data_IF_482002797633
#
_entry.id   IF_482002797633
#
_cell.length_a   1.000
_cell.length_b   1.000
_cell.length_c   1.000
_cell.angle_alpha   90.00
_cell.angle_beta   90.00
_cell.angle_gamma   90.00
#
_symmetry.space_group_name_H-M   'P 1'
#
loop_
_entity.id
_entity.type
_entity.pdbx_description
1 polymer ?
#
# COMPACT_ATOMS: atom_id res chain seq x y z
N UNK A 1 -15.03 11.49 -4.04
CA UNK A 1 -15.47 10.45 -3.04
C UNK A 1 -16.72 9.83 -3.37
N UNK A 2 -16.24 8.37 -4.41
CA UNK A 2 -17.29 7.88 -4.90
C UNK A 2 -18.30 6.87 -4.16
N UNK A 3 -17.54 7.06 -2.73
CA UNK A 3 -18.75 5.92 -1.75
C UNK A 3 -18.04 4.96 -1.75
N UNK A 4 -17.28 4.46 -2.21
CA UNK A 4 -16.47 3.14 -2.16
C UNK A 4 -15.50 2.82 -0.88
N UNK A 5 -15.80 1.65 -0.30
CA UNK A 5 -14.65 0.91 0.89
C UNK A 5 -13.28 0.47 0.01
N UNK A 6 -12.04 0.75 0.41
CA UNK A 6 -11.08 0.59 -0.85
C UNK A 6 -10.05 -0.41 0.53
N UNK A 7 -9.45 -1.65 -0.10
CA UNK A 7 -7.89 -2.13 0.29
C UNK A 7 -7.18 -2.14 -0.41
N UNK A 8 -6.03 -1.32 0.25
CA UNK A 8 -5.00 -0.95 -0.69
C UNK A 8 -4.16 -2.62 -0.22
N UNK A 9 -3.70 -3.42 -1.01
CA UNK A 9 -2.93 -4.59 -0.45
C UNK A 9 -1.77 -4.55 -0.98
N UNK A 10 -0.47 -4.25 -0.16
CA UNK A 10 0.59 -4.01 -0.43
C UNK A 10 1.81 -4.11 0.72
N UNK A 11 3.11 -4.13 0.22
CA UNK A 11 4.02 -4.94 1.28
C UNK A 11 4.84 -3.10 1.58
N UNK A 12 4.46 -2.31 0.87
CA UNK A 12 5.08 -0.81 1.09
C UNK A 12 4.43 -0.32 2.40
N UNK A 13 5.04 0.29 3.50
CA UNK A 13 4.32 1.32 4.52
C UNK A 13 4.03 2.27 4.28
N UNK A 14 4.44 3.04 3.06
CA UNK A 14 4.13 4.46 3.32
C UNK A 14 2.35 4.59 2.48
N UNK A 15 1.62 3.69 2.15
CA UNK A 15 0.36 3.25 1.84
C UNK A 15 -0.16 3.54 3.44
N UNK A 16 0.32 3.57 4.79
CA UNK A 16 -0.68 3.94 5.76
C UNK A 16 -0.98 4.92 5.95
N UNK A 17 -0.45 6.11 5.19
CA UNK A 17 -1.30 7.40 5.09
C UNK A 17 -2.57 7.48 4.70
N UNK A 18 -2.42 6.29 4.16
CA UNK A 18 -3.90 6.26 3.11
C UNK A 18 -5.05 5.51 3.82
N UNK A 19 -5.06 4.94 4.89
CA UNK A 19 -6.04 4.86 5.82
C UNK A 19 -6.51 5.44 6.11
N UNK A 20 -8.33 5.60 6.00
CA UNK A 20 -9.21 6.23 6.47
C UNK A 20 -10.22 5.39 7.14
N UNK A 21 -11.49 5.67 7.63
CA UNK A 21 -13.15 4.81 7.65
C UNK A 21 -13.39 4.26 6.61
N UNK A 22 -12.78 4.82 5.07
CA UNK A 22 -13.28 4.21 3.80
C UNK A 22 -12.04 3.02 3.11
N UNK A 23 -10.92 3.51 3.58
CA UNK A 23 -9.45 2.87 3.37
C UNK A 23 -8.96 1.96 4.23
N UNK A 24 -8.62 0.50 4.45
CA UNK A 24 -7.90 -0.03 4.87
C UNK A 24 -6.50 -0.65 4.39
N UNK A 25 -5.45 -0.81 5.16
CA UNK A 25 -4.13 -1.20 4.35
C UNK A 25 -3.80 -2.86 4.63
N UNK A 26 -3.45 -3.65 3.86
CA UNK A 26 -3.11 -4.68 4.19
C UNK A 26 -1.78 -5.03 3.85
N UNK A 27 -1.02 -4.84 4.77
CA UNK A 27 0.32 -5.18 4.81
C UNK A 27 0.65 -6.56 4.47
N UNK A 28 1.89 -6.90 3.42
CA UNK A 28 1.83 -8.08 3.05
C UNK A 28 3.59 -8.12 3.45
N UNK A 29 3.78 -8.91 4.33
CA UNK A 29 5.23 -9.18 4.60
C UNK A 29 5.47 -10.73 4.02
N UNK A 30 6.64 -11.41 3.47
CA UNK A 30 7.21 -12.28 2.91
C UNK A 30 9.06 -12.41 3.94
N UNK A 31 8.90 -13.37 4.91
CA UNK A 31 9.74 -13.46 5.69
C UNK A 31 10.33 -15.48 5.99
N UNK A 32 11.25 -15.25 5.47
CA UNK A 32 11.70 -17.46 5.43
C UNK A 32 10.17 -18.21 4.45
N UNK A 33 10.10 -17.67 3.32
CA UNK A 33 9.36 -18.07 2.71
C UNK A 33 7.95 -17.85 3.64
N UNK A 34 7.59 -17.77 4.46
CA UNK A 34 5.95 -17.79 5.14
C UNK A 34 5.47 -16.11 5.10
N UNK A 35 4.36 -15.67 4.45
CA UNK A 35 3.69 -14.65 3.92
C UNK A 35 2.61 -14.61 5.07
N UNK A 36 3.20 -13.52 5.78
CA UNK A 36 1.92 -12.81 6.57
C UNK A 36 1.07 -12.00 6.11
N UNK A 37 0.32 -11.52 6.20
CA UNK A 37 -1.03 -10.58 6.25
C UNK A 37 -1.50 -9.51 7.33
N UNK A 38 -0.85 -8.44 7.53
CA UNK A 38 -1.63 -7.56 8.53
C UNK A 38 -2.62 -6.13 8.12
N UNK A 39 -3.96 -6.64 8.69
CA UNK A 39 -4.94 -5.71 8.11
C UNK A 39 -4.93 -4.32 9.30
N UNK A 40 -4.73 -3.24 8.49
CA UNK A 40 -4.48 -2.02 9.35
C UNK A 40 -5.92 -0.70 8.86
N UNK A 41 -6.40 -0.81 10.18
CA UNK A 41 -7.86 -0.35 10.06
C UNK A 41 -7.12 1.45 10.77
N UNK A 42 -8.07 2.42 10.84
CA UNK A 42 -7.69 3.49 11.59
C UNK A 42 -7.56 3.51 13.48
N UNK A 43 -8.17 2.67 13.78
CA UNK A 43 -8.40 1.64 15.19
C UNK A 43 -7.21 1.11 15.31
N UNK A 44 -6.50 -0.12 14.58
CA UNK A 44 -5.43 -0.74 15.36
C UNK A 44 -4.75 -0.19 14.40
N UNK A 45 -4.36 0.94 13.72
CA UNK A 45 -3.16 1.61 13.35
C UNK A 45 -3.21 2.60 14.51
N UNK A 46 -4.02 3.17 15.05
CA UNK A 46 -3.53 4.76 16.45
C UNK A 46 -3.46 3.81 17.62
N UNK A 47 -3.74 2.32 18.21
CA UNK A 47 -3.23 1.45 18.96
C UNK A 47 -1.76 1.48 19.02
N UNK A 48 -1.52 0.51 17.96
CA UNK A 48 0.21 0.26 17.54
C UNK A 48 0.97 1.43 17.57
N UNK A 49 0.91 2.82 16.62
CA UNK A 49 1.52 4.21 16.47
C UNK A 49 1.46 5.22 18.18
N UNK A 50 -0.20 5.16 18.15
CA UNK A 50 -0.37 6.04 19.19
C UNK A 50 -0.84 7.89 18.44
N UNK A 51 -1.39 7.97 17.01
CA UNK A 51 -1.45 8.53 16.71
C UNK A 51 -1.82 8.34 15.58
N UNK A 52 -3.09 9.36 14.91
CA UNK A 52 -3.69 9.63 13.57
C UNK A 52 -2.93 8.66 12.05
N UNK A 53 -3.32 7.63 11.06
CA UNK A 53 -2.89 7.50 10.01
C UNK A 53 -1.74 8.30 9.01
N UNK A 54 -2.46 9.51 8.99
CA UNK A 54 -1.81 10.70 8.20
C UNK A 54 -0.82 11.20 8.70
N UNK A 55 -0.40 10.81 10.33
CA UNK A 55 0.88 11.74 10.54
C UNK A 55 2.17 10.43 10.89
N UNK A 56 1.95 9.10 9.67
CA UNK A 56 3.25 8.55 9.27
C UNK A 56 4.09 9.51 8.72
N UNK A 57 3.81 10.34 7.95
CA UNK A 57 4.46 11.32 7.09
C UNK A 57 5.17 11.80 8.19
N UNK A 58 4.90 12.75 9.00
CA UNK A 58 5.57 13.52 10.14
C UNK A 58 6.68 12.47 10.69
N UNK A 59 6.17 11.62 10.94
CA UNK A 59 6.99 10.64 11.76
C UNK A 59 8.38 10.33 10.72
N UNK A 60 8.01 9.75 9.15
CA UNK A 60 9.19 9.75 8.35
C UNK A 60 9.91 10.99 8.07
N UNK A 61 9.55 12.28 8.29
CA UNK A 61 9.99 13.88 8.12
C UNK A 61 10.78 13.97 9.08
N UNK A 62 10.52 13.60 10.10
CA UNK A 62 11.54 13.29 11.92
C UNK A 62 12.67 12.31 11.44
N UNK A 63 12.52 11.17 11.28
CA UNK A 63 13.66 10.02 11.39
C UNK A 63 14.39 9.58 10.25
N UNK A 64 13.79 10.03 8.99
CA UNK A 64 14.06 9.78 7.79
C UNK A 64 13.20 8.37 7.49
N UNK A 65 13.81 8.00 6.01
CA UNK A 65 13.60 6.33 5.63
C UNK A 65 14.48 6.18 4.70
N UNK A 66 15.78 4.87 5.07
CA UNK A 66 16.40 4.54 4.55
C UNK A 66 16.25 3.92 3.28
N UNK A 67 15.18 2.81 3.12
CA UNK A 67 14.60 2.45 1.46
C UNK A 67 14.17 3.85 0.54
N UNK A 68 13.80 4.31 0.95
CA UNK A 68 13.05 5.58 0.07
C UNK A 68 14.45 6.92 -0.34
N UNK A 69 15.10 6.33 0.76
CA UNK A 69 16.33 7.37 0.43
C UNK A 69 16.03 9.23 0.95
N UNK A 70 15.35 8.86 1.92
CA UNK A 70 14.17 10.44 2.65
C UNK A 70 15.28 10.83 3.65
N UNK A 71 16.05 11.81 4.25
CA UNK A 71 17.19 12.10 4.93
C UNK A 71 16.55 11.50 6.51
N UNK A 72 15.35 12.70 6.34
CA UNK A 72 14.50 13.09 7.92
C UNK A 72 15.65 13.91 8.60
N UNK A 73 15.68 14.23 9.50
CA UNK A 73 16.49 15.38 10.89
C UNK A 73 17.61 14.48 11.26
N UNK A 74 18.60 14.79 10.78
CA UNK A 74 19.72 14.20 11.33
C UNK A 74 20.15 13.89 12.58
N UNK A 75 20.30 12.60 13.21
CA UNK A 75 20.36 12.41 14.67
C UNK A 75 18.79 12.02 15.31
N UNK A 76 17.76 12.13 15.03
CA UNK A 76 16.57 12.00 15.28
C UNK A 76 16.33 10.36 14.85
N UNK A 77 16.46 9.59 15.81
CA UNK A 77 15.90 8.62 15.57
C UNK A 77 14.63 7.94 15.72
N UNK A 78 14.49 6.91 15.28
CA UNK A 78 12.49 6.13 15.63
C UNK A 78 12.02 6.61 16.80
N UNK A 79 12.46 6.25 17.96
CA UNK A 79 12.36 6.62 19.66
C UNK A 79 11.33 7.87 19.47
N UNK A 80 12.78 9.10 19.13
CA UNK A 80 12.21 10.34 19.70
C UNK A 80 11.19 10.96 18.65
N UNK A 81 11.37 10.66 17.00
CA UNK A 81 10.47 10.85 16.15
C UNK A 81 9.18 10.76 16.64
N UNK A 82 9.15 9.46 17.25
CA UNK A 82 7.68 8.62 17.55
C UNK A 82 7.44 9.68 18.96
N UNK A 83 8.27 9.62 19.72
CA UNK A 83 7.48 10.87 21.18
C UNK A 83 6.78 11.75 20.53
N UNK A 84 8.09 12.51 19.58
CA UNK A 84 7.61 13.82 19.35
C UNK A 84 5.81 13.71 18.39
N UNK A 85 6.26 12.84 17.49
CA UNK A 85 4.38 12.77 16.94
C UNK A 85 3.46 12.49 17.64
N UNK A 86 3.95 11.62 18.95
CA UNK A 86 2.31 11.06 19.61
C UNK A 86 2.29 12.02 20.18
N UNK A 87 3.27 13.19 20.65
CA UNK A 87 2.71 14.00 22.36
C UNK A 87 2.30 15.72 20.70
N UNK A 88 2.88 15.78 19.98
CA UNK A 88 2.52 17.29 18.89
C UNK A 88 1.71 16.66 17.85
N UNK A 89 1.90 15.68 16.95
CA UNK A 89 1.11 15.35 15.73
C UNK A 89 2.14 15.26 14.94
N UNK A 90 1.70 17.03 14.34
CA UNK A 90 2.51 17.72 13.29
C UNK A 90 3.40 17.70 13.00
N UNK A 91 4.67 17.96 12.09
CA UNK A 91 6.02 18.93 12.48
C UNK A 91 5.33 20.17 12.07
N UNK A 92 4.38 20.89 11.93
CA UNK A 92 4.07 22.19 11.59
C UNK A 92 3.93 22.66 13.01
N UNK A 93 3.43 21.32 14.30
CA UNK A 93 3.44 21.92 15.63
C UNK A 93 4.10 21.76 16.22
N UNK A 94 5.45 21.17 15.69
CA UNK A 94 6.47 20.82 16.44
C UNK A 94 7.61 21.85 16.43
N UNK A 95 7.58 22.60 15.45
CA UNK A 95 8.54 23.70 14.65
C UNK A 95 7.45 24.81 15.46
N UNK A 96 6.36 24.78 14.97
CA UNK A 96 5.42 25.79 16.08
C UNK A 96 6.01 26.23 17.77
N UNK A 97 5.98 25.27 18.43
CA UNK A 97 6.70 25.03 19.68
C UNK A 97 7.60 24.74 20.04
N UNK A 98 8.73 24.52 19.15
CA UNK A 98 9.93 24.50 19.24
C UNK A 98 10.82 25.28 20.27
N UNK A 99 10.75 26.48 20.71
CA UNK A 99 11.29 26.90 22.12
C UNK A 99 10.43 26.39 23.22
N UNK A 100 9.39 25.86 23.47
CA UNK A 100 8.55 25.11 24.29
C UNK A 100 8.54 23.36 24.57
N UNK A 101 9.09 23.11 23.50
CA UNK A 101 8.81 21.50 23.83
C UNK A 101 9.49 21.28 24.64
N UNK A 102 8.66 20.10 25.20
CA UNK A 102 9.55 19.30 26.38
C UNK A 102 10.35 18.43 25.95
N UNK A 103 11.43 18.51 25.61
CA UNK A 103 12.28 17.79 24.50
C UNK A 103 13.89 17.81 25.50
N UNK A 104 14.73 16.86 25.06
CA UNK A 104 16.41 17.48 25.68
C UNK A 104 16.65 18.72 24.71
N UNK A 105 17.48 19.12 25.69
CA UNK A 105 18.14 20.34 24.48
C UNK A 105 18.77 20.15 23.39
N UNK A 106 19.34 19.00 23.57
CA UNK A 106 20.27 18.56 22.01
C UNK A 106 18.96 17.95 20.75
N UNK A 107 17.68 17.64 21.26
CA UNK A 107 17.32 17.00 20.67
C UNK A 107 16.21 18.98 20.06
N UNK A 108 16.44 19.44 20.85
CA UNK A 108 15.63 20.91 20.02
C UNK A 108 16.96 21.35 19.11
N UNK A 109 17.99 21.55 19.86
CA UNK A 109 18.92 21.89 19.09
C UNK A 109 18.89 21.35 17.39
N UNK A 110 18.94 19.67 17.46
CA UNK A 110 18.83 19.35 16.05
C UNK A 110 17.77 19.35 14.97
N UNK A 111 16.74 19.65 15.92
CA UNK A 111 15.08 19.84 15.46
C UNK A 111 15.79 21.12 14.59
N UNK A 112 16.11 22.69 15.20
CA UNK A 112 16.77 23.70 14.97
C UNK A 112 17.42 23.57 13.51
N UNK A 113 18.17 23.02 13.52
CA UNK A 113 19.26 22.58 12.42
C UNK A 113 18.93 21.85 11.45
N UNK A 114 17.55 21.04 11.54
CA UNK A 114 17.18 20.20 10.49
C UNK A 114 15.94 20.43 10.15
N UNK A 115 15.54 21.40 10.08
CA UNK A 115 14.23 22.11 9.98
C UNK A 115 13.89 21.86 8.58
N UNK A 116 14.88 22.54 7.80
CA UNK A 116 15.03 22.47 6.12
C UNK A 116 14.47 20.96 5.66
N UNK A 117 15.42 20.28 6.39
CA UNK A 117 15.61 18.50 5.79
C UNK A 117 14.43 17.91 6.21
N UNK A 118 13.80 18.24 7.46
CA UNK A 118 12.38 17.57 8.17
C UNK A 118 11.06 18.08 6.74
N UNK A 119 11.21 19.76 6.41
CA UNK A 119 9.99 19.93 5.91
C UNK A 119 10.14 19.17 4.03
N UNK A 120 11.56 18.80 3.74
CA UNK A 120 12.01 18.39 2.27
C UNK A 120 11.39 16.70 2.63
N UNK A 121 12.04 16.32 3.47
CA UNK A 121 11.56 14.64 3.89
C UNK A 121 9.81 14.49 3.91
N UNK A 122 9.11 15.63 4.66
CA UNK A 122 7.55 15.82 4.48
C UNK A 122 6.70 15.68 3.25
N UNK A 123 7.75 16.64 2.51
CA UNK A 123 7.19 16.36 0.97
C UNK A 123 7.98 15.21 0.32
N UNK A 124 8.59 14.73 -0.05
CA UNK A 124 8.91 13.17 -0.30
C UNK A 124 8.15 12.17 0.09
N UNK A 125 7.78 11.96 1.38
CA UNK A 125 7.71 10.90 2.22
C UNK A 125 5.56 11.21 1.82
N UNK A 126 5.59 12.55 1.19
CA UNK A 126 3.83 12.32 0.93
C UNK A 126 3.59 11.96 -0.49
N UNK A 127 2.31 11.07 -0.27
CA UNK A 127 1.55 10.48 -1.70
C UNK A 127 0.91 11.32 -2.33
N UNK A 128 1.22 11.53 -3.59
CA UNK A 128 0.45 11.80 -4.54
C UNK A 128 -1.28 11.98 -5.14
N UNK A 129 -1.89 12.29 -4.51
CA UNK A 129 -3.19 11.36 -4.82
C UNK A 129 -4.05 12.19 -5.92
N UNK A 130 -3.37 13.22 -6.45
CA UNK A 130 -4.30 13.99 -7.56
C UNK A 130 -3.22 13.79 -8.88
N UNK A 131 -2.48 12.29 -9.24
CA UNK A 131 -1.84 11.87 -10.03
C UNK A 131 -2.70 11.80 -11.13
N UNK A 132 -2.39 12.50 -12.47
CA UNK A 132 -3.72 12.53 -14.01
C UNK A 132 -3.71 10.89 -14.35
N UNK A 133 -5.17 9.95 -14.17
CA UNK A 133 -5.14 9.09 -14.45
C UNK A 133 -6.34 8.69 -15.72
N UNK A 134 -6.06 8.02 -16.61
CA UNK A 134 -6.84 7.93 -17.86
C UNK A 134 -7.95 6.75 -17.72
N UNK A 135 -8.08 6.16 -16.26
CA UNK A 135 -9.54 5.11 -16.10
C UNK A 135 -9.87 4.98 -14.78
N UNK A 136 -11.10 4.74 -15.00
CA UNK A 136 -11.94 4.81 -14.08
C UNK A 136 -12.01 3.16 -12.91
N UNK A 137 -12.16 3.27 -11.75
CA UNK A 137 -12.16 2.18 -10.81
C UNK A 137 -13.11 1.18 -11.56
N UNK A 138 -14.52 1.80 -12.54
CA UNK A 138 -15.34 1.01 -13.44
C UNK A 138 -15.05 0.37 -14.39
N UNK A 139 -13.71 0.69 -15.13
CA UNK A 139 -13.13 0.14 -15.93
C UNK A 139 -11.79 -1.15 -15.53
N UNK A 140 -11.99 -1.10 -14.31
CA UNK A 140 -10.79 -2.28 -14.29
C UNK A 140 -12.34 -3.37 -12.80
N UNK A 141 -13.48 -3.05 -13.18
CA UNK A 141 -14.26 -4.31 -12.70
C UNK A 141 -13.76 -5.88 -13.01
N UNK A 142 -13.31 -6.78 -11.30
CA UNK A 142 -12.88 -7.92 -12.25
C UNK A 142 -14.19 -8.66 -12.93
N UNK A 143 -13.74 -9.42 -13.90
CA UNK A 143 -14.15 -9.94 -14.83
C UNK A 143 -13.86 -11.82 -14.74
N UNK A 144 -15.09 -12.42 -15.77
CA UNK A 144 -14.99 -13.55 -15.38
C UNK A 144 -13.34 -14.37 -16.26
N UNK A 145 -13.16 -15.07 -15.58
CA UNK A 145 -11.21 -15.83 -16.20
C UNK A 145 -12.12 -15.66 -17.76
N UNK A 146 -11.60 -15.23 -19.16
CA UNK A 146 -11.70 -15.84 -20.39
C UNK A 146 -11.08 -16.84 -20.56
N UNK A 147 -12.16 -17.63 -22.02
CA UNK A 147 -11.43 -18.81 -22.30
C UNK A 147 -9.66 -19.37 -22.69
N UNK A 148 -9.60 -18.01 -23.12
CA UNK A 148 -7.68 -17.61 -23.38
C UNK A 148 -7.45 -17.83 -22.43
N UNK A 149 -7.56 -18.01 -21.06
CA UNK A 149 -6.85 -17.66 -20.53
C UNK A 149 -5.94 -19.60 -19.99
N UNK A 150 -7.13 -20.67 -20.07
CA UNK A 150 -6.77 -21.72 -19.94
C UNK A 150 -5.36 -22.08 -20.70
N UNK A 151 -5.51 -22.19 -22.29
CA UNK A 151 -4.37 -22.40 -22.90
C UNK A 151 -2.97 -21.40 -22.86
N UNK A 152 -3.18 -20.08 -22.18
CA UNK A 152 -1.98 -19.10 -21.87
C UNK A 152 -1.23 -19.62 -20.56
N UNK A 153 -2.06 -20.37 -19.91
CA UNK A 153 -1.54 -20.88 -18.38
C UNK A 153 -0.91 -22.55 -18.74
N UNK A 154 -1.76 -22.63 -19.55
CA UNK A 154 -1.10 -24.60 -19.84
C UNK A 154 0.26 -23.89 -20.39
N UNK A 155 0.44 -22.84 -21.59
CA UNK A 155 2.05 -22.50 -22.06
C UNK A 155 2.77 -22.47 -21.02
N UNK A 156 2.67 -21.99 -19.74
CA UNK A 156 3.12 -21.27 -19.10
C UNK A 156 3.45 -22.20 -18.02
N UNK A 157 3.14 -23.54 -18.11
CA UNK A 157 3.20 -24.64 -17.40
C UNK A 157 2.57 -24.50 -15.65
N UNK A 158 1.70 -23.42 -15.67
CA UNK A 158 0.66 -22.91 -14.27
C UNK A 158 0.01 -23.70 -14.05
N UNK A 159 0.74 -25.12 -13.76
CA UNK A 159 -0.50 -26.05 -13.64
C UNK A 159 -1.09 -25.85 -12.59
N UNK A 160 -0.78 -25.76 -10.84
CA UNK A 160 -1.11 -25.01 -10.23
C UNK A 160 -1.85 -23.97 -10.25
N UNK A 161 -2.18 -23.03 -10.66
CA UNK A 161 -2.77 -21.98 -10.59
C UNK A 161 -4.11 -22.47 -11.75
N UNK A 162 -4.05 -22.95 -12.69
CA UNK A 162 -5.22 -23.29 -13.50
C UNK A 162 -6.30 -24.50 -12.47
N UNK A 163 -5.66 -25.36 -11.94
CA UNK A 163 -6.58 -26.30 -10.52
C UNK A 163 -7.12 -25.22 -9.83
N UNK A 164 -6.16 -23.97 -9.26
CA UNK A 164 -6.75 -23.38 -7.71
C UNK A 164 -7.83 -22.47 -8.45
N UNK A 165 -7.69 -21.99 -9.46
CA UNK A 165 -8.90 -21.29 -10.37
C UNK A 165 -10.00 -22.00 -11.35
N UNK A 166 -10.04 -23.19 -11.05
CA UNK A 166 -11.12 -24.48 -11.63
C UNK A 166 -11.46 -23.92 -13.21
N UNK A 167 -10.02 -23.92 -13.80
CA UNK A 167 -9.83 -23.78 -14.95
C UNK A 167 -10.43 -24.56 -15.65
N UNK A 168 -10.90 -25.03 -17.12
CA UNK A 168 -11.18 -26.29 -17.79
C UNK A 168 -10.88 -25.53 -19.33
N UNK A 169 -10.57 -26.77 -20.35
CA UNK A 169 -10.54 -26.83 -21.35
C UNK A 169 -11.46 -25.64 -21.79
N UNK A 170 -11.18 -24.54 -23.25
CA UNK A 170 -12.91 -24.45 -23.56
C UNK A 170 -13.48 -25.84 -24.32
N UNK A 171 -14.68 -26.19 -24.28
CA UNK A 171 -15.23 -27.65 -25.40
C UNK A 171 -15.20 -27.14 -26.85
N UNK A 172 -14.69 -28.05 -27.08
CA UNK A 172 -14.29 -28.12 -28.69
C UNK A 172 -15.76 -27.84 -29.24
N UNK A 173 -16.21 -27.29 -30.24
CA UNK A 173 -17.81 -26.90 -30.61
C UNK A 173 -17.40 -28.23 -31.37
N UNK A 174 -18.75 -28.98 -30.54
CA UNK A 174 -19.05 -30.20 -31.66
C UNK A 174 -18.66 -30.15 -32.46
N UNK A 175 -18.05 -30.91 -33.58
CA UNK A 175 -17.83 -30.84 -35.38
C UNK A 175 -19.58 -31.75 -35.34
N UNK A 176 -19.84 -30.40 -36.13
CA UNK A 176 -21.42 -31.02 -36.88
C UNK A 176 -20.75 -32.66 -37.36
N UNK A 177 -21.14 -33.55 -36.44
CA UNK A 177 -21.44 -35.02 -36.96
C UNK A 177 -21.91 -34.64 -38.35
N UNK A 178 -20.79 -34.95 -39.54
CA UNK A 178 -21.62 -35.27 -40.99
C UNK A 178 -22.43 -36.48 -41.11
N UNK A 179 -23.51 -36.66 -41.55
CA UNK A 179 -24.70 -37.34 -41.39
C UNK A 179 -24.12 -37.81 -42.83
N UNK A 180 -23.63 -39.19 -42.94
CA UNK A 180 -23.16 -39.88 -43.94
C UNK A 180 -24.72 -40.81 -44.48
N UNK A 181 -25.05 -40.24 -45.51
CA UNK A 181 -26.55 -40.85 -46.12
C UNK A 181 -26.21 -42.08 -46.66
N UNK A 182 -26.19 -43.51 -46.35
CA UNK A 182 -26.40 -44.49 -47.00
C UNK A 182 -27.37 -44.70 -47.72
N UNK A 183 -27.08 -44.73 -48.84
CA UNK A 183 -28.00 -44.93 -49.86
C UNK A 183 -27.87 -46.62 -50.04
N UNK A 184 -28.72 -47.52 -49.57
CA UNK A 184 -29.22 -48.73 -49.75
C UNK A 184 -29.52 -49.06 -51.26
N UNK A 185 -28.64 -49.76 -52.30
CA UNK A 185 -29.23 -49.85 -53.53
C UNK A 185 -29.36 -51.28 -53.73
#
# INVERSE_FOLDING_TARGET
AAGWDCVAATGDKDSLQLITEHTTVKLISTRMGQTTTKRMTPESFAEEYGFEPIHIIDLKALMGDASDNIPGVPGIGEKTAMALVQKYRSIDEIYRLLPELDAKPGVIKKLTEGEESARQSYHLATILTDAPLEFTPQDNLRKAPSDALYPLLMHLEFHKLIEKMGLKPAAEPLSAAETVECTVT
#
